data_IF_151000493661
#
_entry.id   IF_151000493661
#
_cell.length_a   1.000
_cell.length_b   1.000
_cell.length_c   1.000
_cell.angle_alpha   90.00
_cell.angle_beta   90.00
_cell.angle_gamma   90.00
#
_symmetry.space_group_name_H-M   'P 1'
#
loop_
_entity.id
_entity.type
_entity.pdbx_description
1 polymer ?
#
# COMPACT_ATOMS: atom_id res chain seq x y z
N UNK A 1 20.96 3.46 23.67
CA UNK A 1 21.72 2.30 24.37
C UNK A 1 20.71 1.57 24.88
N UNK A 2 19.54 2.52 25.54
CA UNK A 2 18.62 1.28 26.49
C UNK A 2 17.75 0.96 25.44
N UNK A 3 17.18 1.56 24.42
CA UNK A 3 16.27 1.06 23.38
C UNK A 3 16.93 -0.07 22.65
N UNK A 4 17.99 0.02 22.30
CA UNK A 4 18.91 -1.00 21.26
C UNK A 4 18.71 -2.38 22.46
N UNK A 5 19.21 -2.29 23.60
CA UNK A 5 18.98 -3.38 24.97
C UNK A 5 17.49 -4.21 24.92
N UNK A 6 16.63 -3.10 25.09
CA UNK A 6 15.45 -4.03 25.28
C UNK A 6 14.72 -4.81 23.64
N UNK A 7 15.38 -3.71 22.76
CA UNK A 7 15.23 -4.07 20.91
C UNK A 7 15.74 -5.91 20.98
N UNK A 8 17.20 -6.16 21.15
CA UNK A 8 17.52 -7.36 21.07
C UNK A 8 17.26 -7.85 22.08
N UNK A 9 16.78 -8.11 23.22
CA UNK A 9 15.91 -8.87 24.10
C UNK A 9 14.34 -9.58 24.03
N UNK A 10 13.83 -8.61 22.91
CA UNK A 10 13.16 -9.05 22.33
C UNK A 10 13.32 -10.25 21.17
N UNK A 11 14.14 -10.65 20.63
CA UNK A 11 14.89 -11.77 20.04
C UNK A 11 14.79 -10.91 18.31
N UNK A 12 14.47 -10.60 17.90
CA UNK A 12 14.60 -9.35 16.31
C UNK A 12 15.75 -9.92 15.94
N UNK A 13 16.03 -10.31 14.45
CA UNK A 13 16.65 -10.51 13.63
C UNK A 13 18.01 -9.24 13.18
N UNK A 14 17.11 -8.13 13.48
CA UNK A 14 17.45 -6.81 13.30
C UNK A 14 17.23 -5.65 13.62
N UNK A 15 17.86 -4.57 14.18
CA UNK A 15 17.99 -3.47 14.76
C UNK A 15 18.11 -2.19 13.79
N UNK A 16 16.98 -1.26 13.19
CA UNK A 16 17.26 -0.36 12.90
C UNK A 16 17.67 0.97 13.99
N UNK A 17 18.82 1.60 13.49
CA UNK A 17 18.97 2.82 14.27
C UNK A 17 19.08 4.29 13.70
N UNK A 18 18.12 5.22 13.94
CA UNK A 18 17.47 5.96 13.37
C UNK A 18 18.54 7.47 13.80
N UNK A 19 18.52 8.35 13.10
CA UNK A 19 19.24 9.29 13.82
C UNK A 19 19.31 10.72 12.82
N UNK A 20 18.18 11.66 13.31
CA UNK A 20 18.26 13.20 12.44
C UNK A 20 19.54 13.54 12.04
N UNK A 21 19.68 13.69 11.04
CA UNK A 21 20.55 14.78 9.98
C UNK A 21 20.71 15.89 9.88
N UNK A 22 18.87 16.41 9.49
CA UNK A 22 18.76 17.84 8.57
C UNK A 22 19.60 18.56 9.80
N UNK A 23 19.16 19.99 9.14
CA UNK A 23 19.84 21.26 9.48
C UNK A 23 19.06 21.57 10.45
N UNK A 24 17.49 21.68 9.79
CA UNK A 24 16.16 21.89 10.92
C UNK A 24 16.00 21.32 12.21
N UNK A 25 16.41 19.61 11.61
CA UNK A 25 16.64 19.13 12.95
C UNK A 25 17.49 19.41 13.77
N UNK A 26 18.59 19.43 13.10
CA UNK A 26 19.77 19.81 14.12
C UNK A 26 19.66 20.99 15.22
N UNK A 27 19.16 22.22 14.81
CA UNK A 27 18.80 23.21 14.93
C UNK A 27 17.43 23.11 16.09
N UNK A 28 16.53 22.41 15.82
CA UNK A 28 15.22 22.70 16.05
C UNK A 28 15.01 21.39 17.13
N UNK A 29 15.70 20.31 16.67
CA UNK A 29 15.33 18.83 17.78
C UNK A 29 16.87 18.43 18.73
N UNK A 30 18.13 18.60 18.56
CA UNK A 30 18.95 17.97 18.84
C UNK A 30 20.36 19.02 19.63
N UNK A 31 20.55 19.99 18.74
CA UNK A 31 21.58 21.12 20.00
C UNK A 31 23.05 20.41 19.62
N UNK A 32 22.76 19.28 18.87
CA UNK A 32 24.29 18.37 19.50
C UNK A 32 25.43 18.58 17.91
N UNK A 33 26.76 18.30 18.60
CA UNK A 33 27.75 17.99 17.40
C UNK A 33 27.72 17.12 16.31
N UNK A 34 28.20 17.09 15.65
CA UNK A 34 27.99 15.55 14.65
C UNK A 34 29.44 14.82 15.02
N UNK A 35 30.59 15.10 15.41
CA UNK A 35 31.04 14.13 16.37
C UNK A 35 30.17 13.29 17.71
N UNK A 36 29.47 13.90 18.27
CA UNK A 36 28.80 13.37 19.47
C UNK A 36 28.03 12.26 18.63
N UNK A 37 27.06 12.97 17.48
CA UNK A 37 26.31 12.05 17.00
C UNK A 37 27.05 10.76 16.41
N UNK A 38 27.84 10.75 15.72
CA UNK A 38 28.60 10.11 15.27
C UNK A 38 28.81 8.89 15.94
N UNK A 39 29.56 9.54 17.49
CA UNK A 39 30.16 8.66 18.45
C UNK A 39 29.08 7.80 19.14
N UNK A 40 27.87 8.31 19.23
CA UNK A 40 27.02 7.32 19.77
C UNK A 40 26.05 6.39 18.73
N UNK A 41 26.49 6.53 17.57
CA UNK A 41 25.58 5.77 16.72
C UNK A 41 26.73 4.73 16.49
N UNK A 42 28.22 4.67 16.84
CA UNK A 42 29.14 3.69 16.68
C UNK A 42 29.30 2.74 18.26
N UNK A 43 28.96 3.46 19.08
CA UNK A 43 28.50 2.64 20.17
C UNK A 43 27.16 1.56 20.16
N UNK A 44 25.95 2.40 19.70
CA UNK A 44 24.68 1.40 19.79
C UNK A 44 25.12 0.46 18.19
N UNK A 45 25.44 0.98 17.51
CA UNK A 45 26.11 -0.19 16.23
C UNK A 45 27.16 -1.30 16.80
N UNK A 46 28.15 -1.26 17.73
CA UNK A 46 28.99 -1.96 17.95
C UNK A 46 28.19 -2.89 19.29
N UNK A 47 27.32 -2.32 20.01
CA UNK A 47 26.56 -3.22 20.94
C UNK A 47 26.07 -3.97 20.26
N UNK A 48 24.68 -3.53 19.19
CA UNK A 48 24.03 -4.67 18.43
C UNK A 48 24.81 -5.66 17.94
N UNK A 49 25.91 -5.21 16.88
CA UNK A 49 26.89 -6.25 15.96
C UNK A 49 27.33 -7.30 17.80
N UNK A 50 27.60 -6.98 18.58
CA UNK A 50 28.20 -7.74 19.26
C UNK A 50 27.08 -9.50 19.96
N UNK A 51 26.28 -8.57 19.61
CA UNK A 51 24.60 -9.81 19.92
C UNK A 51 24.68 -10.28 18.71
N UNK A 52 25.30 -10.41 17.25
CA UNK A 52 25.28 -11.50 16.57
C UNK A 52 24.27 -10.99 15.61
N UNK A 53 23.43 -9.42 16.07
CA UNK A 53 21.91 -9.18 15.20
C UNK A 53 22.26 -8.20 14.03
N UNK A 54 21.80 -8.01 12.88
CA UNK A 54 21.88 -7.22 11.91
C UNK A 54 21.45 -5.48 12.32
N UNK A 55 22.36 -4.98 11.64
CA UNK A 55 22.19 -3.76 12.09
C UNK A 55 22.60 -2.79 10.94
N UNK A 56 20.63 -1.53 10.82
CA UNK A 56 21.18 -0.75 9.95
C UNK A 56 21.13 0.71 10.29
N UNK A 57 21.96 1.26 9.37
CA UNK A 57 22.43 2.91 9.71
C UNK A 57 21.44 3.66 9.16
N UNK A 58 20.26 4.50 9.85
CA UNK A 58 19.27 5.43 8.72
C UNK A 58 19.56 6.42 9.54
N UNK A 59 19.45 7.53 8.34
CA UNK A 59 19.47 9.13 8.48
C UNK A 59 17.78 9.79 7.88
N UNK A 60 17.17 10.53 8.81
CA UNK A 60 15.75 10.85 8.87
C UNK A 60 16.11 12.31 8.14
N UNK A 61 15.58 12.42 6.92
CA UNK A 61 15.23 13.96 6.00
C UNK A 61 16.36 13.55 5.42
N UNK A 62 16.77 13.03 5.05
CA UNK A 62 17.98 12.83 3.92
C UNK A 62 17.91 14.36 2.99
N UNK A 63 17.02 13.75 2.34
CA UNK A 63 17.20 14.89 1.32
C UNK A 63 16.71 16.25 1.26
N UNK A 64 16.71 16.99 2.65
CA UNK A 64 17.18 18.28 2.70
C UNK A 64 17.94 18.15 4.40
N UNK A 65 18.95 17.31 4.59
CA UNK A 65 20.37 16.92 4.67
C UNK A 65 21.55 18.00 3.35
N UNK A 66 22.42 18.22 4.19
CA UNK A 66 23.72 18.57 3.77
C UNK A 66 24.19 17.40 3.34
N UNK A 67 24.64 17.89 1.82
CA UNK A 67 25.14 16.25 1.61
C UNK A 67 26.20 15.35 1.85
N UNK A 68 27.17 16.47 2.40
CA UNK A 68 28.79 16.22 2.37
C UNK A 68 28.56 15.68 4.29
N UNK A 69 27.64 16.42 4.90
CA UNK A 69 27.76 15.66 6.24
C UNK A 69 26.43 14.12 6.25
N UNK A 70 25.65 14.35 5.07
CA UNK A 70 25.23 12.95 5.15
C UNK A 70 26.02 11.51 4.68
N UNK A 71 26.89 12.05 3.22
CA UNK A 71 27.97 10.96 3.35
C UNK A 71 29.04 10.89 3.91
N UNK A 72 29.45 12.02 4.57
CA UNK A 72 30.56 11.64 5.69
C UNK A 72 29.82 10.54 6.42
N UNK A 73 28.89 11.12 7.15
CA UNK A 73 28.05 10.05 8.58
C UNK A 73 28.05 8.49 7.83
N UNK A 74 27.80 8.15 6.50
CA UNK A 74 27.91 7.09 5.63
C UNK A 74 29.05 6.71 5.49
N UNK A 75 29.52 6.52 5.10
CA UNK A 75 31.24 6.41 4.99
C UNK A 75 31.73 6.19 6.34
N UNK A 76 31.48 6.56 7.60
CA UNK A 76 31.88 6.37 9.04
C UNK A 76 31.29 5.02 9.03
N UNK A 77 29.94 5.25 9.08
CA UNK A 77 29.11 3.88 9.75
C UNK A 77 29.33 2.58 9.03
N UNK A 78 29.44 2.82 7.64
CA UNK A 78 30.09 1.90 6.55
C UNK A 78 31.62 1.68 7.08
N UNK A 79 32.14 2.18 7.25
CA UNK A 79 33.74 1.64 7.95
C UNK A 79 33.70 0.54 9.36
N UNK A 80 33.01 1.42 10.07
CA UNK A 80 32.01 0.32 11.47
C UNK A 80 31.68 -1.26 10.88
N UNK A 81 31.03 -1.07 9.39
CA UNK A 81 30.48 -2.54 9.17
C UNK A 81 29.09 -2.83 9.54
N UNK A 82 28.13 -1.68 8.87
CA UNK A 82 26.46 -1.81 9.60
C UNK A 82 26.34 -3.23 8.00
N UNK A 83 25.23 -3.69 8.19
CA UNK A 83 24.81 -4.51 7.15
C UNK A 83 24.25 -3.72 6.01
N UNK A 84 23.43 -2.32 6.55
CA UNK A 84 22.77 -1.86 5.62
C UNK A 84 23.03 -0.24 6.10
N UNK A 85 22.98 0.87 5.18
CA UNK A 85 22.20 1.90 5.57
C UNK A 85 21.19 2.44 4.88
N UNK A 86 20.08 3.27 5.42
CA UNK A 86 18.52 3.80 4.68
C UNK A 86 18.84 5.16 4.86
N UNK A 87 18.21 5.72 3.17
CA UNK A 87 17.95 7.50 3.29
C UNK A 87 16.26 7.32 3.85
N UNK A 88 15.86 8.51 4.02
CA UNK A 88 14.62 8.57 3.96
C UNK A 88 14.11 9.89 3.55
N UNK A 89 13.17 10.10 2.59
CA UNK A 89 12.41 11.29 2.16
C UNK A 89 11.13 11.16 3.29
N UNK A 90 11.52 11.65 4.48
CA UNK A 90 10.53 11.90 5.53
C UNK A 90 9.76 12.80 5.24
N UNK A 91 9.28 14.25 4.58
CA UNK A 91 8.94 14.37 4.23
C UNK A 91 7.78 14.58 2.16
N UNK A 92 8.40 13.71 2.04
CA UNK A 92 7.77 13.40 0.30
C UNK A 92 8.37 14.48 -0.34
N UNK A 93 9.28 15.09 -0.42
CA UNK A 93 9.61 16.07 -1.37
C UNK A 93 10.41 15.92 -2.52
N UNK A 94 11.02 14.40 -2.31
CA UNK A 94 11.96 14.45 -3.27
C UNK A 94 12.00 13.96 -4.86
N UNK A 95 11.84 14.11 -5.74
CA UNK A 95 11.94 13.72 -7.19
C UNK A 95 12.81 12.69 -7.18
N UNK A 96 12.31 11.89 -8.49
CA UNK A 96 12.98 10.38 -9.05
C UNK A 96 14.41 10.22 -9.30
N UNK A 97 14.32 11.89 -10.46
CA UNK A 97 15.70 11.95 -10.65
C UNK A 97 16.97 12.08 -9.07
N UNK A 98 16.62 13.23 -8.32
CA UNK A 98 17.01 13.49 -6.92
C UNK A 98 17.32 11.92 -6.56
N UNK A 99 16.52 11.33 -5.98
CA UNK A 99 16.33 10.22 -5.69
C UNK A 99 17.57 8.86 -6.09
N UNK A 100 17.28 9.05 -7.49
CA UNK A 100 18.88 7.64 -8.64
C UNK A 100 19.91 8.51 -8.43
N UNK A 101 20.32 9.98 -8.25
CA UNK A 101 21.61 10.48 -8.20
C UNK A 101 22.03 10.22 -6.98
N UNK A 102 21.44 10.57 -5.81
CA UNK A 102 21.51 10.41 -4.62
C UNK A 102 21.94 9.26 -3.91
N UNK A 103 21.34 7.92 -4.54
CA UNK A 103 21.17 6.38 -4.16
C UNK A 103 22.74 5.90 -5.10
N UNK A 104 22.95 6.37 -6.53
CA UNK A 104 23.96 6.64 -6.97
C UNK A 104 25.35 6.68 -6.85
N UNK A 105 25.01 7.78 -6.00
CA UNK A 105 26.53 8.67 -5.08
C UNK A 105 26.71 7.63 -4.21
N UNK A 106 25.50 7.81 -3.01
CA UNK A 106 25.80 6.62 -2.08
C UNK A 106 26.26 5.50 -1.99
N UNK A 107 25.89 4.73 -3.32
CA UNK A 107 26.65 3.57 -3.61
C UNK A 107 27.89 3.16 -3.97
N UNK A 108 28.72 4.49 -4.45
CA UNK A 108 30.01 4.45 -4.40
C UNK A 108 30.39 4.89 -3.23
N UNK A 109 29.82 5.33 -2.00
CA UNK A 109 30.57 5.57 -1.13
C UNK A 109 30.87 4.84 -0.19
N UNK A 110 29.33 4.01 0.08
CA UNK A 110 29.32 2.64 1.24
C UNK A 110 29.69 1.56 0.03
N UNK A 111 29.94 -0.05 0.95
CA UNK A 111 30.14 -1.33 0.81
C UNK A 111 29.30 -2.01 0.87
N UNK A 112 27.82 -1.76 2.11
CA UNK A 112 27.02 -2.64 2.58
C UNK A 112 25.53 -1.97 1.37
N UNK A 113 24.62 -2.99 2.07
CA UNK A 113 23.37 -2.56 0.98
C UNK A 113 22.71 -1.35 1.75
N UNK A 114 21.85 -1.20 0.62
CA UNK A 114 21.55 0.51 1.03
C UNK A 114 19.41 -0.09 1.00
N UNK A 115 19.12 0.59 1.99
CA UNK A 115 17.73 1.03 1.84
C UNK A 115 17.12 2.43 1.58
N UNK A 116 15.76 2.74 1.24
CA UNK A 116 15.14 3.38 1.01
C UNK A 116 13.70 3.32 1.86
N UNK A 117 13.12 4.74 2.05
CA UNK A 117 12.17 5.04 2.81
C UNK A 117 11.63 6.32 2.24
N UNK A 118 10.42 6.06 1.93
CA UNK A 118 9.82 7.17 0.78
C UNK A 118 8.50 7.59 1.11
N UNK A 119 7.90 8.79 1.41
CA UNK A 119 6.80 9.47 1.81
C UNK A 119 5.93 9.89 0.42
N UNK A 120 4.58 9.71 0.24
CA UNK A 120 4.17 9.68 -0.71
C UNK A 120 3.39 11.26 -0.78
N UNK A 121 3.48 11.95 -0.25
CA UNK A 121 3.09 13.47 -0.49
C UNK A 121 2.88 14.23 -1.38
N UNK A 122 3.81 14.19 -2.51
CA UNK A 122 3.56 14.65 -3.78
C UNK A 122 3.48 13.54 -4.56
N UNK A 123 2.95 12.44 -4.58
CA UNK A 123 2.63 11.50 -5.33
C UNK A 123 3.22 10.42 -5.56
N UNK A 124 5.10 10.69 -5.37
CA UNK A 124 6.47 10.12 -6.18
C UNK A 124 6.88 8.75 -5.87
N UNK A 125 5.98 8.30 -4.25
CA UNK A 125 6.61 7.55 -3.38
C UNK A 125 6.92 6.05 -4.80
N UNK A 126 6.22 5.51 -5.35
CA UNK A 126 6.69 4.44 -6.59
C UNK A 126 7.75 4.78 -7.59
N UNK A 127 7.40 5.85 -7.88
CA UNK A 127 8.34 6.26 -8.97
C UNK A 127 9.96 6.16 -8.38
N UNK A 128 10.19 6.97 -7.09
CA UNK A 128 11.09 7.16 -6.23
C UNK A 128 11.86 5.67 -5.80
N UNK A 129 11.23 5.11 -5.94
CA UNK A 129 11.65 3.53 -4.87
C UNK A 129 12.08 2.92 -6.33
N UNK A 130 11.45 3.14 -7.21
CA UNK A 130 12.24 1.86 -8.83
C UNK A 130 12.84 3.16 -9.21
N UNK A 131 13.25 4.60 -8.91
CA UNK A 131 14.89 4.96 -9.53
C UNK A 131 15.85 4.81 -8.10
N UNK A 132 15.46 4.65 -7.42
CA UNK A 132 16.46 4.06 -6.06
C UNK A 132 16.80 2.58 -6.36
N UNK A 133 16.17 1.92 -7.29
CA UNK A 133 16.68 0.38 -7.35
C UNK A 133 17.44 0.57 -8.99
N UNK A 134 17.21 1.11 -9.61
CA UNK A 134 17.88 1.83 -10.28
C UNK A 134 19.03 2.49 -10.27
N UNK A 135 19.26 2.88 -9.48
CA UNK A 135 20.56 3.76 -8.42
C UNK A 135 21.19 3.00 -8.03
N UNK A 136 20.88 1.64 -7.63
CA UNK A 136 22.05 0.45 -6.95
C UNK A 136 21.01 0.19 -5.24
N UNK A 137 20.15 0.83 -4.78
CA UNK A 137 19.27 0.58 -3.58
C UNK A 137 18.88 -1.17 -3.37
N UNK A 138 19.07 -1.84 -2.68
CA UNK A 138 18.22 -3.35 -2.50
C UNK A 138 17.69 -3.35 -1.65
N UNK A 139 16.72 -2.34 -1.03
CA UNK A 139 16.18 -2.71 0.57
C UNK A 139 14.68 -1.30 -0.11
N UNK A 140 13.53 -1.38 -0.22
CA UNK A 140 12.18 -0.99 -0.39
C UNK A 140 11.69 -1.10 0.60
N UNK A 141 11.07 0.27 1.44
CA UNK A 141 10.19 0.34 2.59
C UNK A 141 8.87 0.33 1.75
N UNK A 142 8.13 -0.73 2.21
CA UNK A 142 6.67 -0.54 1.81
C UNK A 142 5.57 -0.92 2.81
N UNK A 143 4.57 0.03 2.41
CA UNK A 143 3.52 -0.47 3.79
C UNK A 143 2.17 -1.13 2.61
N UNK A 144 1.03 -1.96 3.24
CA UNK A 144 0.28 -2.09 2.76
C UNK A 144 -0.88 -1.05 2.66
N UNK A 145 -2.14 -1.17 1.13
CA UNK A 145 -1.95 0.16 0.76
C UNK A 145 -1.45 1.44 1.00
N UNK A 146 0.01 1.58 1.38
CA UNK A 146 0.87 2.54 1.22
C UNK A 146 0.47 3.38 2.62
N UNK A 147 -0.29 2.73 3.73
CA UNK A 147 -0.54 3.72 5.31
C UNK A 147 1.04 3.87 5.63
N UNK A 148 0.58 5.21 6.53
CA UNK A 148 1.64 5.58 7.01
C UNK A 148 1.57 6.86 7.61
N UNK A 149 2.50 7.35 8.26
CA UNK A 149 2.16 9.09 8.13
C UNK A 149 1.65 10.19 7.06
N UNK A 150 1.05 11.34 7.01
CA UNK A 150 -0.01 11.86 6.59
C UNK A 150 -0.66 11.03 5.43
N UNK A 151 -0.10 10.75 3.69
CA UNK A 151 -0.62 10.07 3.01
C UNK A 151 -0.16 8.79 2.91
N UNK A 152 1.26 8.72 3.89
CA UNK A 152 2.03 7.30 3.85
C UNK A 152 2.88 7.24 3.02
N UNK A 153 3.73 6.28 2.75
CA UNK A 153 4.89 5.45 1.73
C UNK A 153 4.77 4.65 0.46
N UNK A 154 5.23 4.45 -0.37
CA UNK A 154 5.50 3.39 -0.88
C UNK A 154 4.51 2.27 -0.51
N UNK A 155 3.64 2.36 -1.56
CA UNK A 155 2.28 0.78 -1.33
C UNK A 155 3.05 -0.32 -1.90
N UNK A 156 2.66 -1.73 -1.42
CA UNK A 156 2.98 -2.62 -1.48
C UNK A 156 2.74 -3.36 -3.01
N UNK A 157 1.37 -2.81 -3.07
CA UNK A 157 0.59 -3.33 -4.01
C UNK A 157 1.08 -2.45 -5.10
N UNK A 158 1.26 -1.14 -5.01
CA UNK A 158 1.45 -0.63 -6.32
C UNK A 158 3.26 -0.20 -6.50
N UNK A 159 3.86 -1.00 -5.57
CA UNK A 159 5.57 -1.19 -6.12
C UNK A 159 5.35 -2.62 -6.96
N UNK A 160 4.47 -3.68 -6.51
CA UNK A 160 4.51 -4.87 -7.11
C UNK A 160 3.83 -4.70 -8.16
N UNK A 161 2.99 -3.75 -8.91
CA UNK A 161 2.49 -3.58 -10.36
C UNK A 161 3.45 -3.11 -11.18
N UNK A 162 4.66 -2.07 -9.98
CA UNK A 162 5.57 -1.39 -10.99
C UNK A 162 6.70 -2.38 -11.88
N UNK A 163 6.95 -3.44 -10.05
CA UNK A 163 7.93 -4.62 -10.46
C UNK A 163 7.30 -5.08 -11.51
N UNK A 164 6.39 -5.83 -11.61
CA UNK A 164 6.17 -7.17 -12.74
C UNK A 164 5.79 -6.39 -13.92
N UNK A 165 5.91 -5.30 -13.85
CA UNK A 165 6.19 -4.59 -15.44
C UNK A 165 7.75 -4.12 -16.27
N UNK A 166 8.07 -4.51 -14.62
CA UNK A 166 10.09 -4.52 -15.02
C UNK A 166 10.26 -6.00 -15.58
N UNK A 167 9.85 -6.74 -14.62
CA UNK A 167 10.41 -8.23 -15.18
C UNK A 167 9.45 -9.34 -13.92
N UNK A 168 8.39 -9.88 -14.94
CA UNK A 168 7.52 -10.52 -14.72
C UNK A 168 7.67 -11.70 -14.28
N UNK A 169 8.47 -12.20 -14.13
CA UNK A 169 9.21 -13.66 -14.11
C UNK A 169 9.82 -13.79 -12.58
N UNK A 170 10.41 -12.63 -12.40
CA UNK A 170 10.99 -12.60 -11.15
C UNK A 170 10.55 -12.22 -10.31
N UNK A 171 9.21 -11.39 -10.09
CA UNK A 171 8.18 -11.02 -9.23
C UNK A 171 7.48 -12.67 -8.75
N UNK A 172 6.80 -13.12 -9.96
CA UNK A 172 6.10 -14.10 -9.95
C UNK A 172 7.08 -15.44 -8.71
N UNK A 173 8.45 -15.62 -9.05
CA UNK A 173 9.00 -16.39 -8.28
C UNK A 173 9.43 -16.04 -6.91
N UNK A 174 9.19 -14.91 -6.52
CA UNK A 174 9.45 -14.39 -5.32
C UNK A 174 7.67 -14.17 -4.81
N UNK A 175 6.77 -13.81 -4.62
CA UNK A 175 6.07 -13.51 -4.48
C UNK A 175 4.72 -14.32 -4.51
N UNK A 176 4.20 -14.36 -3.58
CA UNK A 176 2.19 -14.83 -3.78
C UNK A 176 1.31 -13.67 -4.16
N UNK A 177 1.54 -13.11 -5.39
CA UNK A 177 0.70 -11.89 -6.03
C UNK A 177 -0.54 -12.45 -5.65
N UNK A 178 -0.87 -13.09 -5.66
CA UNK A 178 -2.51 -13.69 -5.71
C UNK A 178 -3.07 -13.46 -4.41
N UNK A 179 -2.06 -13.35 -3.02
CA UNK A 179 -2.36 -13.02 -1.45
C UNK A 179 -2.52 -10.78 -1.47
N UNK A 180 -2.27 -10.66 -2.63
CA UNK A 180 -2.17 -9.06 -2.06
C UNK A 180 -3.36 -8.40 -2.49
N UNK A 181 -4.65 -8.92 -2.53
CA UNK A 181 -6.07 -8.70 -2.15
C UNK A 181 -6.44 -8.71 -0.84
N UNK A 182 -5.85 -9.92 -0.37
CA UNK A 182 -6.32 -10.66 0.85
C UNK A 182 -5.67 -9.95 1.62
N UNK A 183 -4.10 -9.16 1.92
CA UNK A 183 -4.01 -8.82 2.58
C UNK A 183 -4.33 -7.24 2.76
N UNK A 184 -4.32 -6.62 1.51
CA UNK A 184 -4.80 -5.15 1.64
C UNK A 184 -6.59 -5.29 2.05
N UNK A 185 -7.41 -6.44 2.20
CA UNK A 185 -8.67 -6.55 2.32
C UNK A 185 -8.40 -6.50 4.21
N UNK A 186 -7.35 -6.94 4.89
CA UNK A 186 -6.82 -7.47 5.89
C UNK A 186 -6.68 -6.18 7.30
N UNK A 187 -5.72 -5.42 6.13
CA UNK A 187 -5.08 -4.02 6.97
C UNK A 187 -6.60 -2.87 6.57
N UNK A 188 -7.68 -2.77 4.64
CA UNK A 188 -8.71 -2.16 5.19
C UNK A 188 -9.56 -2.20 6.15
N UNK A 189 -9.58 -3.78 7.01
CA UNK A 189 -10.87 -3.83 7.74
C UNK A 189 -10.24 -2.82 9.03
N UNK A 190 -8.56 -3.98 9.02
CA UNK A 190 -8.20 -3.08 10.67
C UNK A 190 -8.16 -1.68 10.99
N UNK A 191 -7.94 -0.94 10.06
CA UNK A 191 -7.46 0.39 9.89
C UNK A 191 -9.06 1.29 9.67
N UNK A 192 -9.96 0.47 9.27
CA UNK A 192 -11.46 1.26 8.77
C UNK A 192 -11.38 2.08 7.61
N UNK A 193 -11.02 1.96 6.55
CA UNK A 193 -10.77 2.78 5.72
C UNK A 193 -11.67 2.00 4.49
N UNK A 194 -11.65 1.98 3.10
CA UNK A 194 -11.67 1.67 1.89
C UNK A 194 -10.69 1.81 1.02
N UNK A 195 -10.92 0.74 0.29
CA UNK A 195 -10.18 0.68 -0.74
C UNK A 195 -9.60 1.52 -1.58
N UNK A 196 -8.77 2.13 -2.15
CA UNK A 196 -9.65 3.54 -3.05
C UNK A 196 -10.11 2.97 -4.49
N UNK A 197 -10.66 3.32 -5.13
CA UNK A 197 -11.36 2.92 -6.61
C UNK A 197 -10.34 2.60 -7.44
N UNK A 198 -9.22 3.46 -7.70
CA UNK A 198 -8.17 3.76 -8.30
C UNK A 198 -6.77 3.15 -7.96
N UNK A 199 -6.78 2.14 -6.62
CA UNK A 199 -5.84 1.45 -6.29
C UNK A 199 -5.01 0.88 -7.61
N UNK A 200 -3.97 0.73 -7.56
CA UNK A 200 -2.95 -0.01 -8.35
C UNK A 200 -3.23 -1.77 -8.07
N UNK A 201 -3.33 -2.44 -9.16
CA UNK A 201 -3.96 -3.87 -8.96
C UNK A 201 -5.25 -3.98 -8.41
N UNK A 202 -5.83 -3.64 -7.26
CA UNK A 202 -6.90 -4.30 -6.94
C UNK A 202 -8.06 -3.20 -6.44
N UNK A 203 -8.07 -2.03 -6.86
CA UNK A 203 -8.87 -1.01 -7.14
C UNK A 203 -10.36 -1.34 -7.88
N UNK A 204 -11.45 -0.93 -7.72
CA UNK A 204 -12.27 -1.03 -8.55
C UNK A 204 -12.16 -1.15 -10.04
N UNK A 205 -11.24 0.00 -10.40
CA UNK A 205 -11.11 0.16 -11.87
C UNK A 205 -10.08 -0.17 -12.42
N UNK A 206 -9.19 -0.94 -11.56
CA UNK A 206 -7.74 -1.16 -12.15
C UNK A 206 -7.67 -1.82 -13.36
N UNK A 207 -8.37 -2.83 -13.17
CA UNK A 207 -9.21 -3.93 -14.79
C UNK A 207 -10.03 -3.62 -15.17
N UNK A 208 -10.36 -2.55 -15.56
CA UNK A 208 -11.77 -2.10 -16.37
C UNK A 208 -11.90 -1.75 -17.54
N UNK A 209 -12.30 -1.62 -18.36
CA UNK A 209 -12.57 -1.13 -19.60
C UNK A 209 -13.91 -0.40 -20.31
N UNK A 210 -13.82 0.95 -20.54
CA UNK A 210 -14.91 1.31 -20.73
C UNK A 210 -15.41 1.42 -22.29
N UNK A 211 -16.74 0.73 -22.65
CA UNK A 211 -17.47 0.17 -23.43
C UNK A 211 -17.05 1.57 -24.59
N UNK A 212 -16.07 0.85 -26.11
CA UNK A 212 -15.58 1.72 -27.25
C UNK A 212 -14.47 1.22 -27.70
N UNK A 213 -14.18 1.65 -28.95
CA UNK A 213 -12.56 1.49 -29.12
C UNK A 213 -11.77 0.67 -28.69
N UNK A 214 -11.35 0.88 -27.21
CA UNK A 214 -10.81 0.21 -26.86
C UNK A 214 -11.19 -1.00 -26.11
N UNK A 215 -12.67 -1.57 -26.10
CA UNK A 215 -13.28 -2.71 -25.89
C UNK A 215 -13.28 -3.76 -27.02
N UNK A 216 -12.95 -3.30 -27.98
CA UNK A 216 -13.17 -4.42 -29.61
C UNK A 216 -11.35 -4.74 -29.04
N UNK A 217 -10.45 -4.02 -29.04
CA UNK A 217 -9.25 -4.27 -29.01
C UNK A 217 -8.66 -4.81 -28.08
N UNK A 218 -9.56 -5.22 -26.89
CA UNK A 218 -9.13 -6.02 -25.96
C UNK A 218 -9.86 -7.48 -25.83
N UNK A 219 -11.31 -7.19 -26.83
CA UNK A 219 -11.36 -8.74 -27.27
C UNK A 219 -10.75 -9.64 -27.66
N UNK A 220 -10.36 -8.73 -28.57
CA UNK A 220 -9.27 -9.71 -29.80
C UNK A 220 -7.77 -9.50 -29.55
N UNK A 221 -7.38 -9.09 -28.41
CA UNK A 221 -5.89 -9.64 -27.45
C UNK A 221 -6.12 -8.41 -26.67
N UNK A 222 -6.20 -8.84 -24.92
CA UNK A 222 -6.21 -8.01 -24.19
C UNK A 222 -4.67 -7.60 -24.20
N UNK A 223 -3.33 -7.76 -24.16
CA UNK A 223 -1.92 -7.20 -24.04
C UNK A 223 -2.33 -5.77 -24.87
N UNK A 224 -3.40 -5.60 -25.80
CA UNK A 224 -3.01 -4.32 -25.74
C UNK A 224 -3.10 -2.82 -25.50
N UNK A 225 -3.56 -3.21 -24.66
CA UNK A 225 -3.84 -2.17 -23.23
C UNK A 225 -4.03 -2.83 -21.74
N UNK A 226 -3.59 -3.87 -21.71
CA UNK A 226 -3.32 -4.21 -20.35
C UNK A 226 -1.47 -4.69 -19.80
N UNK A 227 -1.18 -3.68 -19.27
CA UNK A 227 0.19 -3.86 -18.80
C UNK A 227 0.74 -4.83 -17.85
N UNK A 228 -0.86 -5.48 -17.38
CA UNK A 228 -0.78 -6.54 -16.27
C UNK A 228 -1.39 -7.08 -16.58
N UNK A 229 -1.33 -8.58 -16.31
CA UNK A 229 -2.21 -9.75 -16.85
C UNK A 229 -3.30 -9.86 -15.30
N UNK A 230 -4.63 -9.51 -15.22
CA UNK A 230 -5.57 -9.55 -13.40
C UNK A 230 -4.76 -10.99 -13.41
N UNK A 231 -4.51 -12.28 -14.34
CA UNK A 231 -4.43 -13.40 -13.39
C UNK A 231 -3.41 -13.75 -12.83
N UNK A 232 -1.94 -13.10 -12.84
CA UNK A 232 -1.41 -13.18 -12.13
C UNK A 232 -1.38 -12.60 -10.55
N UNK A 233 -2.71 -11.59 -10.58
CA UNK A 233 -2.97 -11.20 -9.09
C UNK A 233 -4.13 -11.72 -8.50
N UNK A 234 -4.76 -12.98 -9.32
CA UNK A 234 -5.52 -13.74 -8.92
C UNK A 234 -7.14 -12.95 -9.15
N UNK A 235 -7.02 -12.28 -10.06
CA UNK A 235 -8.30 -11.41 -10.43
C UNK A 235 -8.71 -11.63 -11.53
N UNK A 236 -10.20 -11.30 -12.21
CA UNK A 236 -10.52 -11.61 -13.72
C UNK A 236 -10.87 -10.15 -13.93
N UNK A 237 -10.62 -10.25 -15.51
CA UNK A 237 -10.61 -8.91 -16.30
C UNK A 237 -12.78 -8.36 -16.64
N UNK A 238 -12.96 -7.33 -16.20
CA UNK A 238 -14.15 -6.86 -16.33
C UNK A 238 -14.29 -5.88 -17.68
N UNK A 239 -15.09 -5.99 -18.87
CA UNK A 239 -15.60 -4.92 -19.70
C UNK A 239 -17.04 -4.22 -19.33
N UNK A 240 -16.95 -2.85 -18.95
CA UNK A 240 -18.42 -2.47 -18.25
C UNK A 240 -18.79 -1.75 -19.79
N UNK A 241 -20.23 -2.62 -20.11
CA UNK A 241 -20.99 -2.81 -20.78
C UNK A 241 -22.34 -1.65 -19.97
N UNK A 242 -22.49 -0.58 -20.64
CA UNK A 242 -23.45 0.64 -19.97
C UNK A 242 -22.55 1.62 -18.71
N UNK A 243 -22.88 2.78 -18.80
CA UNK A 243 -22.51 3.77 -17.71
C UNK A 243 -23.98 3.43 -16.71
N UNK A 244 -23.36 3.42 -15.21
CA UNK A 244 -23.85 3.23 -13.92
C UNK A 244 -23.86 2.00 -14.06
N UNK A 245 -23.45 1.18 -12.52
CA UNK A 245 -23.57 0.08 -11.96
C UNK A 245 -25.48 -0.11 -11.55
N UNK A 246 -25.69 -0.46 -12.49
CA UNK A 246 -27.35 -0.56 -12.65
C UNK A 246 -28.06 -2.31 -12.69
N UNK A 247 -28.39 -3.30 -11.50
CA UNK A 247 -28.51 -4.52 -11.91
C UNK A 247 -27.38 -5.47 -11.31
N UNK A 248 -28.35 -6.61 -10.70
CA UNK A 248 -27.42 -7.86 -9.55
C UNK A 248 -26.97 -8.90 -10.46
N UNK A 249 -26.52 -8.56 -11.90
CA UNK A 249 -25.56 -9.02 -13.15
C UNK A 249 -24.35 -8.36 -12.66
N UNK A 250 -24.04 -6.76 -12.48
CA UNK A 250 -23.29 -6.49 -11.93
C UNK A 250 -22.61 -6.14 -10.75
N UNK A 251 -23.02 -6.89 -9.64
CA UNK A 251 -22.67 -7.03 -8.26
C UNK A 251 -22.54 -8.22 -8.54
N UNK A 252 -23.15 -9.26 -9.20
CA UNK A 252 -22.74 -10.69 -9.30
C UNK A 252 -21.23 -11.24 -10.11
N UNK A 253 -21.22 -10.03 -10.78
CA UNK A 253 -19.71 -10.43 -11.80
C UNK A 253 -18.41 -9.47 -10.98
N UNK A 254 -18.91 -8.22 -10.04
CA UNK A 254 -18.47 -7.83 -9.27
C UNK A 254 -17.43 -8.83 -8.03
N UNK A 255 -18.64 -9.50 -7.59
CA UNK A 255 -18.83 -10.15 -6.20
C UNK A 255 -17.55 -11.37 -6.66
N UNK A 256 -17.69 -12.24 -7.85
CA UNK A 256 -16.89 -13.03 -9.01
C UNK A 256 -15.54 -12.33 -8.86
N UNK A 257 -15.41 -11.12 -8.98
CA UNK A 257 -13.72 -10.89 -9.36
C UNK A 257 -12.78 -10.81 -7.66
N UNK A 258 -14.42 -10.24 -6.70
CA UNK A 258 -13.48 -10.38 -5.58
C UNK A 258 -13.26 -11.90 -5.02
N UNK A 259 -13.67 -12.77 -5.80
CA UNK A 259 -13.11 -14.43 -5.14
C UNK A 259 -14.86 -14.43 -4.17
N UNK A 260 -15.70 -13.92 -3.89
CA UNK A 260 -16.62 -13.78 -2.63
C UNK A 260 -17.65 -14.66 -3.77
N UNK A 261 -17.94 -16.39 -3.05
CA UNK A 261 -18.78 -17.01 -3.85
C UNK A 261 -20.17 -16.63 -3.07
N UNK A 262 -21.38 -16.20 -3.87
CA UNK A 262 -22.70 -15.97 -3.20
C UNK A 262 -24.02 -17.08 -3.86
N UNK A 263 -24.72 -16.94 -3.43
CA UNK A 263 -25.89 -17.62 -4.39
C UNK A 263 -26.67 -16.38 -5.30
N UNK A 264 -27.74 -16.76 -6.28
CA UNK A 264 -28.20 -15.72 -7.09
C UNK A 264 -29.54 -15.28 -6.30
N UNK A 265 -29.80 -15.35 -5.25
CA UNK A 265 -30.89 -14.86 -4.09
C UNK A 265 -30.01 -14.07 -3.48
N UNK A 266 -28.75 -14.19 -2.79
CA UNK A 266 -27.85 -13.34 -2.13
C UNK A 266 -27.27 -12.21 -3.13
N UNK A 267 -26.89 -12.71 -4.30
CA UNK A 267 -26.88 -11.48 -5.36
C UNK A 267 -27.65 -10.81 -5.41
N UNK A 268 -28.90 -10.86 -5.55
CA UNK A 268 -30.23 -10.17 -5.97
C UNK A 268 -30.63 -9.60 -4.50
N UNK A 269 -30.20 -9.97 -3.27
CA UNK A 269 -30.59 -9.58 -1.82
C UNK A 269 -29.34 -8.42 -1.30
N UNK A 270 -27.97 -8.80 -1.74
CA UNK A 270 -26.87 -7.45 -1.72
C UNK A 270 -27.07 -6.29 -2.68
N UNK A 271 -27.49 -6.76 -3.91
CA UNK A 271 -28.19 -5.56 -4.91
C UNK A 271 -29.40 -4.43 -4.33
N UNK A 272 -30.29 -5.30 -3.23
CA UNK A 272 -31.42 -4.83 -2.91
C UNK A 272 -30.99 -3.84 -2.09
N UNK A 273 -30.03 -4.02 -1.09
CA UNK A 273 -29.52 -3.48 0.22
C UNK A 273 -28.28 -2.65 -0.53
N UNK A 274 -27.95 -2.58 -1.73
CA UNK A 274 -27.01 -1.30 -2.76
C UNK A 274 -27.98 -0.38 -2.88
N UNK A 275 -29.25 -0.75 -3.15
CA UNK A 275 -30.27 0.39 -4.11
C UNK A 275 -30.98 1.25 -2.72
N UNK A 276 -31.40 -0.04 -1.43
CA UNK A 276 -31.94 1.36 -0.41
C UNK A 276 -30.76 2.11 0.22
N UNK A 277 -29.31 1.58 0.41
CA UNK A 277 -28.31 2.72 0.54
C UNK A 277 -28.49 3.52 -0.23
N UNK A 278 -28.16 3.63 -1.85
CA UNK A 278 -28.37 4.48 -2.78
C UNK A 278 -29.33 5.32 -2.39
N UNK A 279 -30.77 5.03 -2.13
CA UNK A 279 -31.98 5.87 -1.62
C UNK A 279 -31.47 6.84 -0.60
N UNK A 280 -30.64 6.89 0.58
CA UNK A 280 -30.45 7.27 1.72
C UNK A 280 -29.69 8.05 1.56
N UNK A 281 -28.48 7.77 0.44
CA UNK A 281 -26.84 8.80 0.37
C UNK A 281 -26.72 8.21 -0.84
N UNK A 282 -25.93 9.58 -1.50
CA UNK A 282 -24.83 9.17 -3.02
C UNK A 282 -24.14 7.86 -2.24
N UNK A 283 -23.87 6.90 -2.97
CA UNK A 283 -22.86 5.63 -3.12
C UNK A 283 -22.01 6.25 -3.91
N UNK A 284 -20.43 5.93 -3.59
CA UNK A 284 -19.78 5.74 -4.30
C UNK A 284 -18.90 4.60 -5.13
N UNK A 285 -18.45 4.80 -5.63
CA UNK A 285 -18.05 3.44 -6.49
C UNK A 285 -17.30 2.70 -5.40
N UNK A 286 -16.54 3.00 -5.03
CA UNK A 286 -15.94 1.87 -3.83
C UNK A 286 -16.75 1.67 -2.96
N UNK A 287 -17.94 2.27 -2.18
CA UNK A 287 -19.29 1.90 -1.32
C UNK A 287 -19.59 0.52 -1.78
N UNK A 288 -19.70 0.18 -3.18
CA UNK A 288 -20.36 -1.22 -3.14
C UNK A 288 -19.09 -2.43 -2.87
N UNK A 289 -17.81 -2.21 -3.16
CA UNK A 289 -17.06 -3.22 -2.97
C UNK A 289 -17.17 -3.82 -1.19
N UNK A 290 -17.22 -2.36 -0.29
CA UNK A 290 -17.56 -2.79 1.15
C UNK A 290 -18.89 -3.50 1.53
N UNK A 291 -19.84 -3.18 0.74
CA UNK A 291 -20.89 -3.72 0.74
C UNK A 291 -21.35 -4.80 0.45
N UNK A 292 -20.60 -5.65 -0.72
CA UNK A 292 -20.38 -6.61 -1.12
C UNK A 292 -19.69 -7.57 -0.58
N UNK A 293 -18.43 -6.85 0.44
CA UNK A 293 -17.82 -7.38 1.21
C UNK A 293 -18.47 -7.99 3.30
N UNK A 294 -18.91 -6.68 3.23
CA UNK A 294 -19.50 -6.89 4.48
C UNK A 294 -20.43 -7.74 4.66
N UNK A 295 -21.57 -7.38 3.78
CA UNK A 295 -22.70 -8.88 3.51
C UNK A 295 -22.35 -10.26 3.12
N UNK A 296 -21.09 -10.57 2.43
CA UNK A 296 -20.40 -11.88 1.99
C UNK A 296 -20.11 -12.37 3.47
N UNK A 297 -19.35 -11.62 4.19
CA UNK A 297 -18.33 -11.86 5.52
C UNK A 297 -19.98 -12.09 6.86
N UNK A 298 -21.15 -11.46 6.73
CA UNK A 298 -22.25 -11.68 7.45
C UNK A 298 -22.48 -13.35 7.62
N UNK A 299 -22.90 -13.29 6.06
CA UNK A 299 -23.32 -14.74 5.63
C UNK A 299 -21.98 -15.94 6.43
N UNK A 300 -20.86 -15.34 6.26
CA UNK A 300 -19.85 -16.90 6.38
C UNK A 300 -19.89 -16.75 7.77
N UNK A 301 -20.02 -15.84 8.63
CA UNK A 301 -19.71 -15.73 10.02
C UNK A 301 -21.81 -15.86 10.64
N UNK A 302 -22.52 -15.61 10.28
CA UNK A 302 -23.50 -15.82 10.60
C UNK A 302 -24.05 -14.65 11.42
N UNK A 303 -23.54 -13.73 11.44
CA UNK A 303 -23.54 -12.24 12.14
C UNK A 303 -23.83 -11.05 11.07
N UNK A 304 -24.95 -10.24 12.11
CA UNK A 304 -25.76 -9.20 10.92
C UNK A 304 -24.65 -7.60 11.65
N UNK A 305 -23.59 -7.61 11.30
CA UNK A 305 -22.66 -6.23 11.06
C UNK A 305 -23.19 -4.96 10.62
N UNK A 306 -22.87 -3.37 10.87
CA UNK A 306 -23.39 -3.05 9.65
C UNK A 306 -22.58 -2.61 8.32
N UNK A 307 -23.43 -2.77 7.40
CA UNK A 307 -22.86 -3.01 5.90
C UNK A 307 -21.54 -1.79 5.51
N UNK A 308 -22.12 -0.14 5.84
CA UNK A 308 -21.82 0.88 6.18
C UNK A 308 -21.71 1.62 7.06
N UNK A 309 -20.38 2.58 6.98
CA UNK A 309 -20.72 3.78 8.58
C UNK A 309 -21.73 4.44 7.94
N UNK A 310 -22.80 4.59 8.89
CA UNK A 310 -24.47 5.15 9.12
C UNK A 310 -24.44 6.53 10.10
N UNK A 311 -24.75 7.31 10.21
CA UNK A 311 -25.68 8.48 10.82
C UNK A 311 -26.96 7.85 11.37
N UNK A 312 -27.15 7.71 12.92
CA UNK A 312 -28.26 7.10 13.79
C UNK A 312 -29.47 7.12 13.09
N UNK A 313 -29.55 8.10 12.34
CA UNK A 313 -31.11 8.80 11.65
C UNK A 313 -31.12 8.11 10.17
N UNK A 314 -29.95 7.67 9.64
CA UNK A 314 -29.38 6.96 8.29
C UNK A 314 -29.64 5.67 8.56
N UNK A 315 -29.24 5.17 9.56
CA UNK A 315 -29.32 3.88 10.07
C UNK A 315 -30.51 3.01 10.37
N UNK A 316 -31.12 4.38 10.93
CA UNK A 316 -33.02 3.92 11.50
C UNK A 316 -33.70 3.96 10.04
N UNK A 317 -33.27 4.71 8.98
CA UNK A 317 -33.89 4.73 7.56
C UNK A 317 -33.66 3.28 6.77
N UNK A 318 -32.20 2.70 7.27
CA UNK A 318 -32.00 1.98 6.48
C UNK A 318 -32.71 0.62 6.75
N UNK A 319 -32.30 0.29 8.42
CA UNK A 319 -33.68 -0.34 9.14
C UNK A 319 -35.27 -0.53 8.41
N UNK A 320 -35.58 0.71 8.22
CA UNK A 320 -36.98 1.14 7.70
C UNK A 320 -37.21 -0.21 6.51
N UNK A 321 -36.54 0.39 5.41
CA UNK A 321 -36.27 -0.10 3.63
C UNK A 321 -36.01 -1.70 4.08
N UNK A 322 -35.31 -1.79 4.84
CA UNK A 322 -34.73 -3.19 4.89
C UNK A 322 -36.33 -4.47 5.43
N UNK A 323 -36.64 -4.07 6.01
CA UNK A 323 -37.98 -4.48 6.43
C UNK A 323 -39.11 -4.27 5.36
N UNK A 324 -39.14 -3.16 4.94
CA UNK A 324 -39.73 -2.93 3.45
C UNK A 324 -39.79 -3.99 2.60
N UNK A 325 -38.08 -4.18 2.04
CA UNK A 325 -37.47 -5.55 1.59
C UNK A 325 -38.09 -6.58 1.62
N UNK A 326 -38.21 -7.07 2.94
CA UNK A 326 -38.43 -8.37 3.51
C UNK A 326 -39.61 -8.41 3.51
N UNK A 327 -40.85 -7.27 3.05
CA UNK A 327 -42.49 -7.71 3.17
C UNK A 327 -42.94 -7.67 1.75
N UNK A 328 -41.69 -7.02 0.76
CA UNK A 328 -42.39 -6.87 -0.14
C UNK A 328 -41.50 -8.05 -1.57
N UNK A 329 -40.48 -8.44 -0.78
CA UNK A 329 -39.91 -9.46 -1.91
C UNK A 329 -38.88 -8.48 -2.26
N UNK A 330 -38.01 -9.17 -2.91
CA UNK A 330 -36.36 -8.31 -3.88
C UNK A 330 -36.42 -8.21 -5.40
N UNK A 331 -37.73 -7.41 -6.04
CA UNK A 331 -37.72 -7.01 -7.09
C UNK A 331 -36.19 -6.09 -7.31
N UNK A 332 -35.31 -6.94 -8.08
CA UNK A 332 -34.19 -6.76 -8.76
C UNK A 332 -34.29 -6.92 -10.11
N UNK A 333 -33.94 -5.71 -11.22
CA UNK A 333 -33.60 -5.92 -12.05
C UNK A 333 -32.32 -7.00 -12.49
N UNK A 334 -32.07 -7.18 -13.64
CA UNK A 334 -31.20 -8.02 -14.41
C UNK A 334 -29.96 -6.47 -14.55
#
# INVERSE_FOLDING_TARGET
MDDARIAVDTGVDGVDVVIGTSSYLREHSHGKDMTYIKNTAIEVINFVKSKGIEVRFSSEDSFRSDLVDLLSIYSAVDQVGVNRVGIADTVGCASPRQVYELVRVLRGVVKCDIEIHLHNDTGCAIANAYCALEGGATHIDTSVLGIGERNGITPLGGLMARMIAADRDYVLSKYKLEKIKDIEDLVAEAVQVNIPFNNPITGFCAFTHKAGIHAKAILNNPSTYEIINPADFGMTRYVHFASRLTGWNAIKSRAQQLNLDMTDAQYKECTAKIKALADIRPIAVDDADSIIRAYHRNIKLGENKPLLELTEEQTAEFAAKEKELAENGVEVSA
#
